data_IF_774641525175
#
_entry.id   IF_774641525175
#
_cell.length_a   1.000
_cell.length_b   1.000
_cell.length_c   1.000
_cell.angle_alpha   90.00
_cell.angle_beta   90.00
_cell.angle_gamma   90.00
#
_symmetry.space_group_name_H-M   'P 1'
#
loop_
_entity.id
_entity.type
_entity.pdbx_description
1 polymer ?
#
# COMPACT_ATOMS: atom_id res chain seq x y z
N UNK A 1 12.70 -24.23 15.57
CA UNK A 1 13.95 -23.82 16.28
C UNK A 1 13.58 -23.76 17.57
N UNK A 2 11.76 -24.07 17.79
CA UNK A 2 11.39 -23.86 19.73
C UNK A 2 10.85 -25.69 19.76
N UNK A 3 10.56 -26.02 18.91
CA UNK A 3 9.44 -27.47 18.27
C UNK A 3 9.86 -28.43 19.73
N UNK A 4 10.66 -28.53 20.15
CA UNK A 4 11.30 -29.24 21.43
C UNK A 4 11.16 -28.84 22.94
N UNK A 5 11.07 -27.64 23.01
CA UNK A 5 10.71 -26.61 24.47
C UNK A 5 9.29 -26.76 24.62
N UNK A 6 9.68 -26.61 26.24
CA UNK A 6 8.07 -26.47 27.10
C UNK A 6 7.16 -25.50 27.06
N UNK A 7 5.91 -25.19 26.37
CA UNK A 7 4.69 -24.38 25.72
C UNK A 7 5.01 -23.46 26.76
N UNK A 8 5.70 -22.74 27.68
CA UNK A 8 5.69 -21.89 28.55
C UNK A 8 6.79 -20.84 27.90
N UNK A 9 7.60 -21.81 27.29
CA UNK A 9 8.53 -20.63 26.82
C UNK A 9 8.41 -20.44 25.39
N UNK A 10 7.50 -21.54 24.70
CA UNK A 10 6.70 -21.11 22.83
C UNK A 10 6.27 -19.77 23.38
N UNK A 11 5.29 -19.77 24.44
CA UNK A 11 4.61 -18.00 24.91
C UNK A 11 5.61 -17.16 25.71
N UNK A 12 6.89 -18.14 26.17
CA UNK A 12 7.51 -16.32 26.65
C UNK A 12 8.04 -15.36 25.06
N UNK A 13 8.43 -16.65 24.90
CA UNK A 13 9.42 -16.52 22.87
C UNK A 13 8.43 -16.29 21.77
N UNK A 14 6.94 -16.14 22.12
CA UNK A 14 6.50 -16.19 20.67
C UNK A 14 5.56 -14.98 20.11
N UNK A 15 4.61 -14.54 19.49
CA UNK A 15 5.03 -13.45 18.51
C UNK A 15 3.91 -12.40 19.71
N UNK A 16 3.31 -13.40 20.56
CA UNK A 16 2.35 -12.34 21.24
C UNK A 16 2.88 -11.70 22.52
N UNK A 17 4.30 -12.13 22.81
CA UNK A 17 5.07 -11.02 23.98
C UNK A 17 5.94 -10.29 23.34
N UNK A 18 6.13 -9.98 21.97
CA UNK A 18 6.95 -9.56 21.23
C UNK A 18 6.56 -8.32 21.15
N UNK A 19 8.03 -7.40 21.29
CA UNK A 19 7.70 -5.91 21.32
C UNK A 19 6.95 -5.52 19.76
N UNK A 20 6.33 -4.36 19.94
CA UNK A 20 5.57 -4.38 18.71
C UNK A 20 6.97 -3.73 17.62
N UNK A 21 7.92 -3.47 17.57
CA UNK A 21 9.19 -3.58 16.73
C UNK A 21 9.49 -4.94 16.18
N UNK A 22 9.59 -5.51 17.14
CA UNK A 22 10.13 -7.26 16.28
C UNK A 22 8.50 -7.61 15.41
N UNK A 23 7.31 -7.68 15.81
CA UNK A 23 6.00 -7.62 15.19
C UNK A 23 5.76 -7.04 13.87
N UNK A 24 6.85 -5.79 13.94
CA UNK A 24 7.07 -5.02 12.70
C UNK A 24 7.93 -5.52 11.74
N UNK A 25 9.14 -6.33 12.44
CA UNK A 25 10.00 -6.82 11.48
C UNK A 25 9.66 -8.02 10.89
N UNK A 26 8.75 -8.65 11.78
CA UNK A 26 8.53 -9.53 11.09
C UNK A 26 7.97 -9.67 9.56
N UNK A 27 6.23 -8.66 9.85
CA UNK A 27 5.58 -8.29 9.28
C UNK A 27 6.12 -7.06 7.57
N UNK A 28 7.74 -7.15 7.84
CA UNK A 28 8.26 -6.36 6.73
C UNK A 28 8.99 -7.87 6.10
N UNK A 29 9.67 -8.55 6.66
CA UNK A 29 10.42 -10.33 6.33
C UNK A 29 9.33 -10.69 5.34
N UNK A 30 8.33 -10.75 5.90
CA UNK A 30 6.54 -11.56 5.29
C UNK A 30 6.41 -11.17 3.68
N UNK A 31 6.73 -9.36 3.77
CA UNK A 31 6.09 -8.56 2.77
C UNK A 31 7.51 -9.15 1.64
N UNK A 32 8.39 -8.80 2.48
CA UNK A 32 9.80 -9.08 1.11
C UNK A 32 9.66 -10.24 0.96
N UNK A 33 9.78 -11.26 1.74
CA UNK A 33 9.71 -13.00 1.24
C UNK A 33 8.39 -12.92 0.05
N UNK A 34 7.41 -12.21 -0.32
CA UNK A 34 6.07 -12.45 -1.22
C UNK A 34 6.65 -11.34 -2.18
N UNK A 35 7.31 -10.14 -2.29
CA UNK A 35 7.75 -9.52 -3.48
C UNK A 35 8.67 -9.64 -4.23
N UNK A 36 9.89 -10.40 -3.07
CA UNK A 36 11.57 -10.23 -4.10
C UNK A 36 11.34 -11.20 -5.31
N UNK A 37 12.32 -10.93 -5.99
CA UNK A 37 12.51 -11.79 -7.40
C UNK A 37 13.38 -12.65 -7.04
N UNK A 38 14.29 -12.35 -6.25
CA UNK A 38 15.58 -13.55 -5.63
C UNK A 38 15.71 -13.41 -4.01
N UNK A 39 16.23 -15.06 -3.76
CA UNK A 39 16.83 -14.62 -2.15
C UNK A 39 17.37 -13.14 -1.98
N UNK A 40 16.88 -12.31 -0.93
CA UNK A 40 17.36 -11.43 -0.19
C UNK A 40 17.21 -9.97 -1.31
N UNK A 41 16.08 -9.91 -2.47
CA UNK A 41 16.09 -8.99 -3.00
C UNK A 41 15.07 -7.88 -2.17
N UNK A 42 15.82 -6.91 -1.65
CA UNK A 42 15.07 -5.90 -0.80
C UNK A 42 15.20 -4.99 -1.77
N UNK A 43 15.64 -4.33 -2.99
CA UNK A 43 16.24 -3.47 -3.87
C UNK A 43 14.87 -3.39 -4.95
N UNK A 44 14.24 -3.85 -5.49
CA UNK A 44 13.37 -3.98 -6.15
C UNK A 44 11.91 -3.50 -6.14
N UNK A 45 11.56 -3.07 -7.18
CA UNK A 45 10.60 -1.74 -7.22
C UNK A 45 8.98 -2.58 -6.42
N UNK A 46 8.69 -3.57 -6.59
CA UNK A 46 7.42 -4.16 -6.63
C UNK A 46 7.45 -4.45 -4.26
N UNK A 47 8.67 -5.06 -4.39
CA UNK A 47 9.59 -4.86 -2.19
C UNK A 47 8.99 -3.68 -1.81
N UNK A 48 9.74 -2.48 -2.72
CA UNK A 48 9.75 -0.87 -1.68
C UNK A 48 8.05 -0.63 -2.29
N UNK A 49 7.05 -0.71 -3.27
CA UNK A 49 6.13 -0.29 -3.26
C UNK A 49 4.85 -1.42 -2.44
N UNK A 50 5.46 -2.14 -1.86
CA UNK A 50 4.88 -3.04 -0.84
C UNK A 50 4.78 -2.96 0.92
N UNK A 51 6.11 -2.55 1.18
CA UNK A 51 7.12 -1.79 2.16
C UNK A 51 6.59 -0.75 2.47
N UNK A 52 6.32 0.29 1.55
CA UNK A 52 5.86 1.84 1.46
C UNK A 52 4.40 1.33 2.10
N UNK A 53 3.33 1.00 1.23
CA UNK A 53 2.13 0.46 1.54
C UNK A 53 1.64 0.10 2.88
N UNK A 54 2.38 -0.55 3.08
CA UNK A 54 2.16 -1.45 4.59
C UNK A 54 2.63 0.08 5.98
N UNK A 55 3.53 0.86 5.54
CA UNK A 55 3.80 1.91 6.12
C UNK A 55 2.91 3.17 5.85
N UNK A 56 2.37 3.13 4.67
CA UNK A 56 1.04 4.12 4.76
C UNK A 56 0.43 3.55 5.32
N UNK A 57 -0.21 2.72 5.36
CA UNK A 57 -1.51 1.99 5.91
C UNK A 57 -1.43 1.51 7.97
N UNK A 58 -0.39 1.58 8.64
CA UNK A 58 0.02 1.90 9.88
C UNK A 58 0.06 3.37 10.30
N UNK A 59 0.60 4.53 9.36
CA UNK A 59 0.80 6.07 9.47
C UNK A 59 -1.05 6.42 8.84
N UNK A 60 -1.83 5.75 8.63
CA UNK A 60 -3.40 6.62 8.70
C UNK A 60 -4.09 5.55 9.62
N UNK A 61 -3.57 4.41 10.11
CA UNK A 61 -3.89 4.35 11.68
C UNK A 61 -4.02 4.84 12.42
N UNK A 62 -2.57 5.40 12.95
CA UNK A 62 -1.92 6.12 13.76
C UNK A 62 -2.83 8.10 13.69
N UNK A 63 -2.80 8.60 12.30
CA UNK A 63 -3.36 9.35 12.15
C UNK A 63 -4.73 9.59 12.16
N UNK A 64 -5.50 8.10 12.27
CA UNK A 64 -6.79 8.32 12.41
C UNK A 64 -7.08 8.44 14.19
N UNK A 65 -6.12 8.36 15.17
CA UNK A 65 -6.05 8.55 16.40
C UNK A 65 -6.01 9.81 16.73
N UNK A 66 -4.92 10.37 15.71
CA UNK A 66 -4.16 11.30 16.31
C UNK A 66 -4.25 12.43 15.30
N UNK A 67 -5.24 12.82 15.10
CA UNK A 67 -5.44 13.93 13.89
C UNK A 67 -4.76 15.01 13.67
N UNK A 68 -4.46 15.63 14.77
CA UNK A 68 -3.53 17.28 15.00
C UNK A 68 -1.64 16.61 14.84
N UNK A 69 -1.71 15.26 14.35
CA UNK A 69 -0.15 15.50 14.22
C UNK A 69 -0.17 15.25 12.73
N UNK A 70 0.19 17.05 12.24
CA UNK A 70 0.86 17.58 11.07
C UNK A 70 2.04 16.88 10.37
N UNK A 71 2.81 16.09 11.70
CA UNK A 71 4.54 16.28 10.60
C UNK A 71 4.02 14.66 10.54
N UNK A 72 3.44 14.21 10.99
CA UNK A 72 3.53 12.50 10.42
C UNK A 72 2.68 12.14 9.29
N UNK A 73 1.62 13.51 9.16
CA UNK A 73 0.60 13.57 8.16
C UNK A 73 1.79 14.01 6.91
N UNK A 74 2.42 14.63 6.86
CA UNK A 74 3.62 15.40 5.73
C UNK A 74 4.33 14.02 5.31
N UNK A 75 4.48 13.63 6.34
CA UNK A 75 5.63 12.28 6.12
C UNK A 75 5.02 11.32 5.23
N UNK A 76 3.79 10.70 5.93
CA UNK A 76 2.70 9.92 4.70
C UNK A 76 2.87 10.40 3.88
N UNK A 77 2.29 11.60 3.04
CA UNK A 77 2.25 12.34 1.95
C UNK A 77 3.29 12.38 0.80
N UNK A 78 4.52 12.18 1.69
CA UNK A 78 6.13 11.96 0.81
C UNK A 78 6.11 10.45 0.79
N UNK A 79 5.30 9.42 1.61
CA UNK A 79 5.47 8.24 1.13
C UNK A 79 4.56 7.82 0.15
N UNK A 80 3.24 8.43 -0.08
CA UNK A 80 2.68 8.27 -0.95
C UNK A 80 3.23 8.97 -2.28
N UNK A 81 3.94 10.04 -2.24
CA UNK A 81 4.30 10.35 -3.29
C UNK A 81 5.33 9.23 -4.02
N UNK A 82 6.26 9.00 -3.01
CA UNK A 82 7.73 8.14 -3.85
C UNK A 82 6.81 6.74 -4.37
N UNK A 83 5.70 6.18 -3.70
CA UNK A 83 5.17 4.83 -4.02
C UNK A 83 4.76 5.38 -5.19
N UNK A 84 4.03 6.32 -5.90
CA UNK A 84 3.55 6.58 -6.72
C UNK A 84 4.36 6.76 -8.12
N UNK A 85 5.78 7.17 -7.71
CA UNK A 85 6.79 6.95 -8.91
C UNK A 85 7.21 6.05 -9.07
N UNK A 86 7.43 4.93 -7.55
CA UNK A 86 7.87 3.53 -7.90
C UNK A 86 7.15 2.77 -9.12
N UNK A 87 5.61 2.85 -8.78
CA UNK A 87 4.01 2.45 -9.66
C UNK A 87 4.41 3.19 -11.19
N UNK A 88 4.71 4.29 -11.20
CA UNK A 88 4.82 4.99 -12.48
C UNK A 88 6.25 4.07 -13.38
N UNK A 89 7.27 3.96 -12.35
CA UNK A 89 8.70 3.29 -12.83
C UNK A 89 8.31 1.76 -13.49
N UNK A 90 7.48 0.86 -12.82
CA UNK A 90 7.14 -0.45 -12.77
C UNK A 90 6.10 -0.97 -14.14
N UNK A 91 5.09 0.44 -13.76
CA UNK A 91 4.33 0.09 -15.26
C UNK A 91 5.38 0.33 -16.39
N UNK A 92 6.11 1.22 -16.61
CA UNK A 92 6.65 1.71 -17.68
C UNK A 92 7.81 0.25 -17.91
N UNK A 93 8.47 -0.17 -17.31
CA UNK A 93 9.10 -1.14 -17.10
C UNK A 93 9.15 -2.91 -17.07
N UNK A 94 8.11 -3.05 -16.20
CA UNK A 94 7.56 -4.54 -16.33
C UNK A 94 6.13 -4.27 -15.79
N UNK A 95 5.34 -4.45 -16.90
CA UNK A 95 3.89 -4.44 -16.74
C UNK A 95 2.92 -5.49 -16.44
N UNK A 96 3.86 -6.76 -16.33
CA UNK A 96 3.02 -7.97 -15.64
C UNK A 96 3.42 -7.92 -14.31
N UNK A 97 4.38 -7.62 -13.54
CA UNK A 97 4.92 -7.37 -12.06
C UNK A 97 4.08 -6.22 -11.64
N UNK A 98 3.94 -4.88 -12.36
CA UNK A 98 2.80 -3.94 -12.09
C UNK A 98 1.54 -4.54 -11.95
N UNK A 99 1.31 -5.61 -12.56
CA UNK A 99 -0.70 -5.87 -12.42
C UNK A 99 -0.56 -6.60 -11.04
N UNK A 100 0.51 -7.80 -10.92
CA UNK A 100 0.63 -8.52 -9.69
C UNK A 100 0.80 -7.57 -8.60
N UNK A 101 1.36 -7.11 -8.55
CA UNK A 101 2.06 -5.64 -7.59
C UNK A 101 0.27 -5.06 -7.05
N UNK A 102 -0.59 -4.64 -7.80
CA UNK A 102 -1.85 -3.95 -7.69
C UNK A 102 -2.50 -5.32 -7.19
N UNK A 103 -2.92 -6.68 -8.14
CA UNK A 103 -3.59 -7.45 -7.52
C UNK A 103 -3.11 -7.61 -5.86
N UNK A 104 -2.22 -8.20 -5.44
CA UNK A 104 -1.75 -8.66 -3.86
C UNK A 104 -1.82 -7.38 -3.01
N UNK A 105 -1.54 -6.21 -3.62
CA UNK A 105 -1.56 -5.05 -2.44
C UNK A 105 -3.36 -4.81 -2.43
N UNK A 106 -4.04 -5.28 -3.06
CA UNK A 106 -5.19 -4.91 -3.46
C UNK A 106 -5.28 -3.16 -3.60
N UNK A 107 -4.35 -3.01 -4.20
CA UNK A 107 -4.25 -0.85 -4.40
C UNK A 107 -4.46 -0.86 -5.66
N UNK A 108 -5.70 0.00 -5.83
CA UNK A 108 -6.20 0.36 -6.85
C UNK A 108 -5.09 2.02 -7.38
N UNK A 109 -4.36 1.93 -8.85
CA UNK A 109 -3.87 2.97 -9.19
C UNK A 109 -4.66 3.20 -10.06
N UNK A 110 -5.49 3.05 -10.53
CA UNK A 110 -6.64 2.63 -11.69
C UNK A 110 -7.96 2.95 -10.87
N UNK A 111 -8.97 4.01 -11.83
CA UNK A 111 -10.65 4.29 -10.88
C UNK A 111 -11.46 3.69 -12.07
N UNK A 112 -12.95 3.74 -11.76
CA UNK A 112 -13.99 3.22 -12.35
C UNK A 112 -13.38 3.73 -13.43
N UNK A 113 -14.35 3.05 -14.90
CA UNK A 113 -13.68 3.47 -16.12
C UNK A 113 -14.67 4.31 -16.30
N UNK A 114 -14.40 5.86 -16.74
CA UNK A 114 -15.10 7.09 -17.35
C UNK A 114 -15.33 6.59 -18.44
N UNK A 115 -16.44 6.91 -19.36
CA UNK A 115 -16.97 7.19 -20.76
C UNK A 115 -15.94 8.14 -21.23
N UNK A 116 -15.04 7.17 -22.62
CA UNK A 116 -14.54 8.30 -23.94
C UNK A 116 -15.28 9.21 -24.09
N UNK A 117 -14.45 10.89 -24.30
CA UNK A 117 -14.94 11.74 -25.02
C UNK A 117 -15.67 11.28 -26.38
N UNK A 118 -16.72 11.99 -26.86
CA UNK A 118 -17.60 11.74 -28.38
C UNK A 118 -16.31 11.28 -29.20
N UNK A 119 -15.48 12.98 -28.88
CA UNK A 119 -14.48 13.11 -30.60
C UNK A 119 -13.49 12.30 -30.43
N UNK A 120 -13.13 11.00 -29.40
CA UNK A 120 -12.40 10.46 -29.49
C UNK A 120 -12.33 8.53 -29.64
N UNK A 121 -14.02 8.51 -30.19
CA UNK A 121 -15.00 7.26 -30.11
C UNK A 121 -14.42 6.69 -31.97
N UNK A 122 -12.87 6.40 -32.11
CA UNK A 122 -13.07 5.71 -33.31
C UNK A 122 -12.30 4.67 -33.40
N UNK A 123 -12.36 3.44 -33.74
CA UNK A 123 -12.27 2.43 -33.80
C UNK A 123 -10.97 1.85 -33.54
N UNK A 124 -10.95 0.94 -32.57
CA UNK A 124 -9.60 0.00 -31.40
C UNK A 124 -9.48 0.49 -30.63
N UNK A 125 -10.39 1.16 -29.90
CA UNK A 125 -9.94 1.65 -28.50
C UNK A 125 -10.75 1.48 -27.48
N UNK A 126 -12.02 -0.15 -27.63
CA UNK A 126 -12.48 -0.40 -26.69
C UNK A 126 -12.22 -0.95 -25.42
N UNK A 127 -10.83 -0.53 -25.23
CA UNK A 127 -10.63 -1.43 -23.82
C UNK A 127 -9.53 -0.30 -22.72
N UNK A 128 -8.33 0.44 -23.93
CA UNK A 128 -7.69 1.26 -22.60
C UNK A 128 -7.79 2.33 -22.06
N UNK A 129 -8.34 1.74 -20.58
CA UNK A 129 -8.71 2.82 -19.50
C UNK A 129 -7.79 3.30 -18.20
N UNK A 130 -8.03 4.54 -18.18
CA UNK A 130 -7.62 5.75 -17.92
C UNK A 130 -8.03 5.70 -16.55
N UNK A 131 -7.13 5.83 -15.05
CA UNK A 131 -6.92 6.26 -13.70
C UNK A 131 -8.07 6.74 -12.75
N UNK A 132 -7.83 6.33 -11.81
CA UNK A 132 -8.49 6.85 -10.00
C UNK A 132 -9.62 7.11 -9.89
N UNK A 133 -9.80 6.02 -8.83
CA UNK A 133 -10.91 6.05 -8.03
C UNK A 133 -11.45 4.67 -7.43
N UNK A 134 -10.69 4.35 -6.18
CA UNK A 134 -11.79 3.28 -5.64
C UNK A 134 -11.61 3.70 -4.36
N UNK A 135 -13.47 3.42 -3.74
CA UNK A 135 -13.86 3.96 -2.16
C UNK A 135 -13.23 3.48 -0.98
N UNK A 136 -12.47 1.80 -1.06
CA UNK A 136 -12.09 1.17 -0.38
C UNK A 136 -10.28 1.42 -0.13
N UNK A 137 -9.45 2.67 -0.44
CA UNK A 137 -8.43 2.56 -0.40
C UNK A 137 -7.72 3.56 0.56
N UNK A 138 -8.73 4.28 1.53
CA UNK A 138 -8.61 5.01 2.65
C UNK A 138 -9.42 4.78 3.23
N UNK A 139 -9.66 5.15 4.80
CA UNK A 139 -10.35 4.91 5.63
C UNK A 139 -11.25 6.29 5.22
N UNK A 140 -12.38 6.39 5.51
CA UNK A 140 -13.54 7.53 5.17
C UNK A 140 -12.60 8.75 5.98
N UNK A 141 -12.31 10.11 5.11
CA UNK A 141 -11.67 10.92 5.43
C UNK A 141 -12.55 11.24 6.33
N UNK A 142 -11.89 11.39 7.54
CA UNK A 142 -12.51 12.25 8.61
C UNK A 142 -13.06 13.57 8.44
N UNK A 143 -12.61 14.37 7.85
CA UNK A 143 -12.61 15.81 7.74
C UNK A 143 -13.77 15.55 6.95
N UNK A 144 -14.49 14.88 5.59
CA UNK A 144 -15.33 15.21 4.73
C UNK A 144 -16.13 14.12 5.14
N UNK A 145 -17.46 14.65 5.90
CA UNK A 145 -18.28 14.11 5.89
C UNK A 145 -19.27 14.95 4.62
N UNK A 146 -19.64 13.90 3.58
CA UNK A 146 -20.33 14.40 2.44
C UNK A 146 -19.42 15.04 1.30
N UNK A 147 -18.28 14.86 1.35
CA UNK A 147 -17.74 15.40 0.39
C UNK A 147 -17.55 16.53 -0.53
N UNK A 148 -17.92 18.21 0.96
CA UNK A 148 -17.16 18.64 1.07
C UNK A 148 -16.34 19.17 2.16
N UNK A 149 -15.37 19.90 1.04
CA UNK A 149 -14.67 20.73 2.33
C UNK A 149 -15.30 21.68 3.42
N UNK A 150 -14.95 21.26 4.36
CA UNK A 150 -15.46 22.41 5.86
C UNK A 150 -15.17 23.74 4.97
N UNK A 151 -16.02 24.89 5.31
CA UNK A 151 -15.95 26.23 4.67
C UNK A 151 -15.51 27.04 5.94
N UNK A 152 -14.46 27.21 6.41
CA UNK A 152 -14.55 28.52 7.35
C UNK A 152 -15.13 29.22 6.94
#
# INVERSE_FOLDING_TARGET
MLDGYPEEYKRVFGLDTMSQDDINRAKKQEIIGKFQRKAFDTGSSEVQIALLTERIRRLTEHLWYHHKDFSAKRQMYNLVGRRKKLMKYLRENNFERYVYTIRELKMNDIGPKLPVPSYKQGKNMDELTLRFRNANLYPPNPFYQDGKPERK
#
